data_IF_722359200836
#
_entry.id   IF_722359200836
#
_cell.length_a   1.000
_cell.length_b   1.000
_cell.length_c   1.000
_cell.angle_alpha   90.00
_cell.angle_beta   90.00
_cell.angle_gamma   90.00
#
_symmetry.space_group_name_H-M   'P 1'
#
loop_
_entity.id
_entity.type
_entity.pdbx_description
1 polymer ?
#
# COMPACT_ATOMS: atom_id res chain seq x y z
N UNK A 1 -17.18 -14.54 -17.86
CA UNK A 1 -17.10 -16.30 -18.04
C UNK A 1 -18.42 -16.77 -16.93
N UNK A 2 -18.30 -16.17 -15.70
CA UNK A 2 -19.34 -17.13 -15.12
C UNK A 2 -20.98 -16.75 -15.10
N UNK A 3 -21.49 -15.69 -15.39
CA UNK A 3 -22.53 -15.57 -16.26
C UNK A 3 -22.96 -16.45 -17.61
N UNK A 4 -21.86 -16.18 -18.22
CA UNK A 4 -22.03 -16.73 -20.05
C UNK A 4 -21.70 -18.78 -19.80
N UNK A 5 -21.07 -19.08 -18.94
CA UNK A 5 -20.91 -20.41 -18.12
C UNK A 5 -22.90 -20.84 -17.87
N UNK A 6 -22.80 -20.07 -17.14
CA UNK A 6 -24.44 -21.05 -16.27
C UNK A 6 -25.53 -20.62 -17.37
N UNK A 7 -25.79 -19.52 -17.94
CA UNK A 7 -26.68 -19.05 -18.92
C UNK A 7 -26.71 -20.36 -20.39
N UNK A 8 -25.30 -20.81 -20.51
CA UNK A 8 -25.31 -21.74 -21.57
C UNK A 8 -25.71 -22.90 -20.99
N UNK A 9 -25.57 -23.51 -19.87
CA UNK A 9 -25.94 -24.48 -19.47
C UNK A 9 -27.50 -25.32 -19.23
N UNK A 10 -27.96 -23.87 -19.43
CA UNK A 10 -29.53 -23.58 -18.75
C UNK A 10 -29.47 -23.24 -17.04
N UNK A 11 -28.15 -22.78 -16.40
CA UNK A 11 -28.08 -22.96 -14.82
C UNK A 11 -28.43 -21.09 -14.63
N UNK A 12 -28.69 -21.16 -13.51
CA UNK A 12 -28.69 -19.90 -12.94
C UNK A 12 -27.36 -19.57 -11.86
N UNK A 13 -26.65 -18.32 -12.21
CA UNK A 13 -25.66 -17.98 -11.30
C UNK A 13 -25.92 -16.84 -10.48
N UNK A 14 -25.65 -16.35 -9.05
CA UNK A 14 -25.45 -15.17 -8.79
C UNK A 14 -24.09 -15.03 -7.68
N UNK A 15 -23.75 -13.43 -8.54
CA UNK A 15 -22.32 -12.81 -8.46
C UNK A 15 -22.14 -11.85 -7.58
N UNK A 16 -22.51 -11.92 -6.25
CA UNK A 16 -21.78 -10.83 -5.51
C UNK A 16 -20.24 -10.07 -5.63
N UNK A 17 -20.01 -9.17 -5.61
CA UNK A 17 -18.80 -8.10 -5.94
C UNK A 17 -18.33 -7.67 -4.92
N UNK A 18 -17.82 -7.75 -3.92
CA UNK A 18 -17.32 -6.32 -2.93
C UNK A 18 -16.38 -5.74 -3.33
N UNK A 19 -16.01 -4.76 -2.50
CA UNK A 19 -14.66 -3.87 -2.81
C UNK A 19 -13.34 -4.22 -2.66
N UNK A 20 -12.36 -4.06 -3.67
CA UNK A 20 -10.87 -4.53 -3.02
C UNK A 20 -10.03 -3.52 -3.03
N UNK A 21 -8.66 -3.26 -2.77
CA UNK A 21 -8.12 -2.66 -2.48
C UNK A 21 -7.79 -1.33 -3.57
N UNK A 22 -7.84 0.00 -3.37
CA UNK A 22 -6.89 0.93 -4.22
C UNK A 22 -5.74 0.66 -4.64
N UNK A 23 -5.39 0.93 -6.10
CA UNK A 23 -3.84 1.08 -6.44
C UNK A 23 -2.96 1.76 -5.32
N UNK A 24 -2.10 1.13 -4.99
CA UNK A 24 -1.04 2.45 -4.06
C UNK A 24 -0.49 3.43 -4.98
N UNK A 25 -0.46 4.20 -4.03
CA UNK A 25 0.34 5.80 -4.82
C UNK A 25 1.32 6.59 -3.60
N UNK A 26 2.56 6.35 -3.40
CA UNK A 26 3.76 6.51 -3.06
C UNK A 26 3.69 7.98 -2.73
N UNK A 27 3.86 8.65 -2.48
CA UNK A 27 4.15 9.94 -1.84
C UNK A 27 5.83 10.24 -2.46
N UNK A 28 6.41 10.82 -3.30
CA UNK A 28 7.73 10.41 -3.67
C UNK A 28 8.49 11.92 -2.51
N UNK A 29 8.40 12.96 -2.78
CA UNK A 29 9.05 13.62 -0.94
C UNK A 29 8.64 12.72 0.74
N UNK A 30 7.88 12.42 0.40
CA UNK A 30 7.83 10.91 1.97
C UNK A 30 9.08 10.12 1.47
N UNK A 31 8.61 9.38 0.45
CA UNK A 31 9.52 8.39 0.28
C UNK A 31 10.94 8.44 0.11
N UNK A 32 11.40 9.95 -0.29
CA UNK A 32 12.73 10.55 -0.47
C UNK A 32 13.19 11.00 1.05
N UNK A 33 12.52 11.47 1.68
CA UNK A 33 12.99 11.15 3.36
C UNK A 33 13.38 9.77 3.71
N UNK A 34 12.04 9.12 3.89
CA UNK A 34 12.12 7.65 4.13
C UNK A 34 13.60 7.36 3.49
N UNK A 35 13.92 7.06 2.87
CA UNK A 35 14.82 6.63 1.39
C UNK A 35 16.26 6.80 2.15
N UNK A 36 16.66 7.89 2.25
CA UNK A 36 17.31 9.07 2.87
C UNK A 36 17.97 7.79 4.32
N UNK A 37 16.78 8.24 5.36
CA UNK A 37 17.00 7.32 6.41
C UNK A 37 17.11 6.14 6.29
N UNK A 38 16.72 5.33 5.60
CA UNK A 38 17.21 3.80 5.27
C UNK A 38 18.58 4.02 4.91
N UNK A 39 19.27 4.51 3.85
CA UNK A 39 20.58 4.30 3.38
C UNK A 39 21.29 4.80 4.39
N UNK A 40 21.58 5.75 5.38
CA UNK A 40 22.37 6.00 6.83
C UNK A 40 22.44 4.95 7.68
N UNK A 41 21.34 3.71 7.23
CA UNK A 41 21.03 2.87 7.99
C UNK A 41 21.87 1.49 7.72
N UNK A 42 21.42 1.19 6.17
CA UNK A 42 21.75 -0.60 5.92
C UNK A 42 23.10 0.23 3.99
N UNK A 43 23.41 1.52 4.05
CA UNK A 43 23.83 2.05 2.85
C UNK A 43 23.31 1.94 1.44
N UNK A 44 23.60 2.83 0.75
CA UNK A 44 22.70 2.66 -0.42
C UNK A 44 23.10 1.69 -1.40
N UNK A 45 24.10 0.94 -1.23
CA UNK A 45 23.38 -0.26 -2.08
C UNK A 45 22.46 -1.08 -1.59
N UNK A 46 21.81 -1.57 -0.63
CA UNK A 46 20.66 -2.10 0.02
C UNK A 46 19.87 -1.66 -0.05
N UNK A 47 19.48 -0.37 -0.51
CA UNK A 47 18.73 0.32 -0.65
C UNK A 47 17.69 0.62 -2.12
N UNK A 48 16.67 0.22 -2.63
CA UNK A 48 15.91 -0.29 -4.00
C UNK A 48 15.07 0.42 -3.98
N UNK A 49 14.74 1.20 -5.05
CA UNK A 49 13.64 1.65 -5.68
C UNK A 49 12.51 0.48 -6.30
N UNK A 50 11.71 0.09 -5.97
CA UNK A 50 10.98 -0.97 -7.26
C UNK A 50 9.58 -0.25 -7.80
N UNK A 51 9.44 -0.12 -9.49
CA UNK A 51 8.50 -0.36 -10.33
C UNK A 51 7.30 -0.97 -9.77
N UNK A 52 6.27 -1.02 -10.63
CA UNK A 52 5.14 -1.60 -10.16
C UNK A 52 5.10 -3.07 -9.56
N UNK A 53 5.07 -3.74 -8.59
CA UNK A 53 4.88 -4.84 -8.22
C UNK A 53 3.45 -5.16 -8.13
N UNK A 54 3.35 -6.82 -8.47
CA UNK A 54 2.25 -7.31 -7.88
C UNK A 54 1.92 -7.50 -6.39
N UNK A 55 1.02 -6.98 -5.70
CA UNK A 55 0.51 -7.33 -4.61
C UNK A 55 -0.65 -6.85 -4.32
N UNK A 56 -1.24 -7.14 -3.09
CA UNK A 56 -2.51 -6.40 -2.47
C UNK A 56 -2.00 -5.89 -0.87
N UNK A 57 -2.62 -4.53 -1.35
CA UNK A 57 -2.83 -3.75 0.42
C UNK A 57 -3.53 -2.79 1.06
N UNK A 58 -4.26 -2.75 1.79
CA UNK A 58 -5.28 -1.70 2.25
C UNK A 58 -4.62 -0.33 2.06
N UNK A 59 -3.26 0.08 2.15
CA UNK A 59 -2.22 1.19 2.31
C UNK A 59 -3.09 1.87 1.06
N UNK A 60 -2.70 1.03 -0.15
CA UNK A 60 -3.62 1.81 -1.80
C UNK A 60 -5.12 2.79 -1.32
N UNK A 61 -5.69 2.33 -0.14
CA UNK A 61 -6.70 3.12 0.19
C UNK A 61 -6.40 4.49 0.78
N UNK A 62 -5.29 4.16 1.85
CA UNK A 62 -4.93 5.38 2.46
C UNK A 62 -4.04 6.52 1.47
N UNK A 63 -3.47 5.86 0.93
CA UNK A 63 -2.43 7.01 -0.13
C UNK A 63 -3.51 7.98 -1.17
N UNK A 64 -4.40 7.16 -1.09
CA UNK A 64 -6.17 8.12 -1.87
C UNK A 64 -6.18 9.44 -1.55
N UNK A 65 -6.17 9.34 -0.16
CA UNK A 65 -6.98 10.49 0.53
C UNK A 65 -5.85 11.01 1.16
N UNK A 66 -4.51 10.74 1.64
CA UNK A 66 -3.44 11.38 2.46
C UNK A 66 -2.39 11.15 2.10
N UNK A 67 -0.89 11.86 1.90
CA UNK A 67 0.15 11.25 2.19
C UNK A 67 0.47 10.11 2.72
N UNK A 68 1.01 9.29 1.97
CA UNK A 68 1.39 7.81 2.50
C UNK A 68 1.98 7.22 1.94
N UNK A 69 3.30 6.38 2.52
CA UNK A 69 4.13 5.55 1.73
C UNK A 69 3.78 3.80 2.43
N UNK A 70 4.85 2.76 1.27
CA UNK A 70 4.51 1.50 1.75
C UNK A 70 5.87 1.18 2.04
N UNK A 71 7.10 1.24 2.95
CA UNK A 71 8.49 0.72 2.10
C UNK A 71 8.43 -1.01 2.47
N UNK A 72 9.05 -1.78 1.97
CA UNK A 72 9.45 -3.02 2.51
C UNK A 72 10.72 -2.89 3.59
N UNK A 73 11.11 -3.96 4.32
CA UNK A 73 12.19 -4.21 4.60
C UNK A 73 12.44 -5.30 4.45
N UNK A 74 13.85 -6.04 4.75
CA UNK A 74 14.55 -6.91 4.26
C UNK A 74 15.28 -7.85 5.50
N UNK A 75 15.68 -8.85 5.11
CA UNK A 75 16.05 -9.65 6.70
C UNK A 75 15.27 -10.70 6.61
N UNK A 76 14.32 -11.01 5.04
CA UNK A 76 13.42 -12.29 5.04
C UNK A 76 13.77 -13.33 4.41
N UNK A 77 14.05 -14.66 4.15
CA UNK A 77 13.98 -15.77 3.23
C UNK A 77 12.75 -16.71 2.83
N UNK A 78 12.97 -17.24 2.08
CA UNK A 78 11.68 -18.11 1.53
C UNK A 78 10.19 -17.01 0.30
N UNK A 79 9.06 -17.57 0.61
CA UNK A 79 8.42 -16.57 0.02
C UNK A 79 7.13 -16.42 0.48
N UNK A 80 6.47 -15.01 0.38
CA UNK A 80 5.82 -14.76 1.01
C UNK A 80 4.43 -15.19 0.93
N UNK A 81 3.67 -15.17 1.85
CA UNK A 81 3.11 -16.47 2.42
C UNK A 81 3.17 -17.49 2.44
N UNK A 82 4.36 -17.94 2.01
CA UNK A 82 4.50 -19.42 2.13
C UNK A 82 5.17 -20.19 3.67
N UNK A 83 4.93 -21.19 4.01
CA UNK A 83 5.18 -22.06 4.62
C UNK A 83 7.02 -22.25 5.03
N UNK A 84 7.54 -21.86 4.68
CA UNK A 84 9.08 -21.71 4.47
C UNK A 84 9.39 -20.16 4.52
N UNK A 85 8.53 -19.15 5.04
CA UNK A 85 9.05 -17.66 5.55
C UNK A 85 9.59 -17.26 6.95
N UNK A 86 10.60 -16.80 6.79
CA UNK A 86 11.69 -16.99 7.48
C UNK A 86 12.41 -15.48 7.75
N UNK A 87 12.21 -14.97 8.88
CA UNK A 87 12.96 -13.59 9.39
C UNK A 87 14.34 -14.60 9.77
N UNK A 88 15.79 -14.06 8.99
CA UNK A 88 16.85 -14.34 8.84
C UNK A 88 17.68 -13.38 9.72
N UNK A 89 17.32 -11.90 9.14
CA UNK A 89 18.40 -11.02 9.98
C UNK A 89 17.37 -10.05 10.81
N UNK A 90 17.03 -10.44 11.87
CA UNK A 90 16.18 -9.50 12.72
C UNK A 90 16.54 -7.85 12.59
N UNK A 91 18.02 -7.32 12.80
CA UNK A 91 18.54 -6.30 12.83
C UNK A 91 17.86 -5.75 11.70
N UNK A 92 18.24 -6.08 10.47
CA UNK A 92 17.58 -5.59 8.95
C UNK A 92 15.57 -5.59 9.41
N UNK A 93 15.32 -6.84 9.57
CA UNK A 93 13.87 -6.97 9.25
C UNK A 93 13.07 -5.88 10.34
N UNK A 94 13.37 -5.97 11.42
CA UNK A 94 12.78 -5.01 12.50
C UNK A 94 13.35 -3.63 12.93
N UNK A 95 14.72 -4.02 13.62
CA UNK A 95 15.46 -2.94 13.77
C UNK A 95 15.64 -1.87 13.20
N UNK A 96 16.76 -2.10 12.22
CA UNK A 96 16.66 -1.10 11.14
C UNK A 96 15.21 -0.59 10.55
N UNK A 97 14.09 -1.14 9.98
CA UNK A 97 12.69 -0.71 9.68
C UNK A 97 12.34 0.27 10.66
N UNK A 98 12.40 -0.10 11.56
CA UNK A 98 11.74 0.78 13.43
C UNK A 98 12.48 2.20 13.64
N UNK A 99 13.85 1.99 12.76
CA UNK A 99 14.93 3.24 13.08
C UNK A 99 14.54 3.98 11.78
N UNK A 100 13.96 3.46 10.58
CA UNK A 100 13.91 3.95 9.61
C UNK A 100 12.47 4.96 9.91
N UNK A 101 11.26 4.09 10.14
CA UNK A 101 10.32 4.86 10.47
C UNK A 101 10.38 6.34 11.41
N UNK A 102 10.97 5.77 12.83
CA UNK A 102 11.27 6.86 14.00
C UNK A 102 12.15 8.14 13.33
N UNK A 103 13.18 7.70 12.21
CA UNK A 103 14.20 8.72 11.69
C UNK A 103 12.86 9.81 10.85
N UNK A 104 12.34 8.87 9.53
CA UNK A 104 11.29 9.80 9.51
C UNK A 104 10.11 10.42 10.34
N UNK A 105 9.68 9.76 11.11
CA UNK A 105 8.84 11.13 11.56
C UNK A 105 9.66 12.30 12.28
N UNK A 106 10.86 11.87 12.56
CA UNK A 106 11.78 13.27 13.26
C UNK A 106 11.58 13.69 12.43
N UNK A 107 12.26 13.83 11.27
CA UNK A 107 12.41 15.05 10.25
C UNK A 107 11.61 15.29 9.47
N UNK A 108 10.12 14.82 9.76
CA UNK A 108 8.97 15.13 9.45
C UNK A 108 8.36 16.14 10.34
N UNK A 109 8.63 16.01 11.83
CA UNK A 109 7.70 16.64 12.56
C UNK A 109 8.87 17.26 13.63
N UNK A 110 10.39 17.50 13.22
CA UNK A 110 11.69 18.35 13.76
C UNK A 110 11.24 19.66 13.03
N UNK A 111 12.04 20.83 13.72
CA UNK A 111 11.60 22.11 13.19
C UNK A 111 10.12 22.66 13.11
N UNK A 112 10.16 22.53 14.12
CA UNK A 112 8.26 23.03 14.27
C UNK A 112 7.32 22.38 12.89
N UNK A 113 7.71 21.10 12.60
CA UNK A 113 6.81 20.21 11.66
C UNK A 113 6.73 21.17 10.26
N UNK A 114 7.90 22.00 10.17
CA UNK A 114 7.41 22.64 8.77
C UNK A 114 8.03 21.48 7.72
N UNK A 115 8.31 20.74 7.41
CA UNK A 115 8.46 19.52 6.04
C UNK A 115 6.86 18.57 6.72
N UNK A 116 6.56 18.17 7.69
CA UNK A 116 5.14 17.80 6.94
C UNK A 116 4.45 18.61 7.03
N UNK A 117 4.36 19.95 7.29
CA UNK A 117 3.59 20.86 7.10
C UNK A 117 3.65 21.41 5.49
N UNK A 118 4.55 21.01 4.83
CA UNK A 118 4.84 21.45 3.61
C UNK A 118 4.29 20.09 2.81
N UNK A 119 4.59 19.21 2.98
CA UNK A 119 4.15 17.93 2.25
C UNK A 119 2.40 18.02 2.34
N UNK A 120 1.71 18.35 3.46
CA UNK A 120 0.60 18.37 3.75
C UNK A 120 -0.30 19.35 2.63
N UNK A 121 0.45 20.46 2.41
CA UNK A 121 0.18 21.56 2.44
C UNK A 121 0.14 21.87 0.95
N UNK A 122 1.04 20.34 0.24
CA UNK A 122 0.87 20.41 -1.44
C UNK A 122 0.48 19.44 -1.93
N UNK A 123 0.47 18.09 -1.10
CA UNK A 123 -0.08 17.11 -1.82
C UNK A 123 -1.88 17.46 -2.15
N UNK A 124 -1.96 16.81 -3.32
CA UNK A 124 -3.47 16.93 -4.10
C UNK A 124 -3.81 15.00 -3.73
N UNK A 125 -4.90 15.12 -2.89
CA UNK A 125 -5.11 13.83 -2.50
C UNK A 125 -6.10 13.75 -4.38
N UNK A 126 -5.85 12.18 -4.36
CA UNK A 126 -6.70 11.15 -5.67
C UNK A 126 -8.20 11.03 -5.23
N UNK A 127 -9.06 11.62 -4.34
CA UNK A 127 -10.18 11.38 -3.66
C UNK A 127 -10.15 12.19 -2.19
N UNK A 128 -11.14 12.73 -2.30
CA UNK A 128 -11.91 13.18 -0.66
C UNK A 128 -12.23 11.90 -0.02
N UNK A 129 -12.16 12.36 1.18
CA UNK A 129 -12.97 10.82 1.99
C UNK A 129 -14.07 10.37 1.57
N UNK A 130 -14.91 11.42 0.91
CA UNK A 130 -16.74 11.62 0.74
C UNK A 130 -16.70 10.72 -0.61
N UNK A 131 -15.66 10.79 -1.74
CA UNK A 131 -15.48 10.42 -2.68
C UNK A 131 -14.77 8.76 -2.80
N UNK A 132 -14.08 8.47 -1.97
CA UNK A 132 -13.47 7.45 -1.26
C UNK A 132 -14.64 6.87 -0.96
N UNK A 133 -15.34 6.55 0.06
CA UNK A 133 -16.50 5.90 0.44
C UNK A 133 -17.57 5.48 -0.44
N UNK A 134 -17.54 6.93 -1.37
CA UNK A 134 -18.81 6.83 -2.09
C UNK A 134 -18.45 5.65 -3.01
N UNK A 135 -17.14 5.40 -3.60
CA UNK A 135 -16.66 4.84 -4.66
C UNK A 135 -16.35 3.12 -4.27
N UNK A 136 -16.12 3.30 -2.77
CA UNK A 136 -16.10 1.73 -2.09
C UNK A 136 -17.59 1.16 -2.18
N UNK A 137 -18.66 2.30 -1.49
CA UNK A 137 -20.16 1.76 -1.98
C UNK A 137 -20.41 1.20 -2.98
N UNK A 138 -20.33 1.97 -3.81
CA UNK A 138 -20.49 1.79 -5.54
C UNK A 138 -20.02 0.71 -6.17
N UNK A 139 -18.78 -0.03 -5.48
CA UNK A 139 -18.10 -1.04 -5.82
C UNK A 139 -19.03 -2.49 -5.79
N UNK A 140 -19.29 -2.36 -4.36
CA UNK A 140 -20.28 -3.20 -3.62
C UNK A 140 -21.98 -3.63 -4.35
N UNK A 141 -22.26 -5.16 -4.92
CA UNK A 141 -23.28 -5.12 -5.64
C UNK A 141 -23.67 -6.60 -5.71
N UNK A 142 -24.72 -6.86 -6.08
CA UNK A 142 -25.44 -8.52 -5.89
C UNK A 142 -26.41 -8.73 -6.82
N UNK A 143 -25.55 -9.51 -7.86
CA UNK A 143 -26.87 -10.14 -9.30
C UNK A 143 -26.57 -10.94 -9.54
N UNK A 144 -28.36 -11.73 -9.75
CA UNK A 144 -28.42 -12.86 -9.73
C UNK A 144 -28.90 -12.98 -11.58
N UNK A 145 -28.62 -14.11 -12.15
CA UNK A 145 -28.51 -14.16 -13.93
C UNK A 145 -29.52 -15.64 -14.17
N UNK A 146 -30.49 -15.73 -14.00
CA UNK A 146 -31.56 -16.82 -14.29
C UNK A 146 -31.36 -17.38 -16.00
N UNK A 147 -31.25 -18.89 -16.43
CA UNK A 147 -30.90 -19.31 -17.64
C UNK A 147 -32.29 -19.52 -18.38
#
# INVERSE_FOLDING_TARGET
>A
ALRAGALAVGGSVTITTLPGYMPLRQHLDLAEIHRRNAVELVGEENVREFGLRGGSTDMGDVTQIMPAIHPFAGGVSGRSHGEDLVVEDYGVAVLAAAKAMAMTVVDLLGHDARRASEIVAQFKPAMTREEYLSRMRSLQSEQTYAG
#
